data_IF_756441471972
#
_entry.id   IF_756441471972
#
_cell.length_a   1.000
_cell.length_b   1.000
_cell.length_c   1.000
_cell.angle_alpha   90.00
_cell.angle_beta   90.00
_cell.angle_gamma   90.00
#
_symmetry.space_group_name_H-M   'P 1'
#
loop_
_entity.id
_entity.type
_entity.pdbx_description
1 polymer ?
#
# COMPACT_ATOMS: atom_id res chain seq x y z
N UNK A 1 -22.13 3.74 -5.71
CA UNK A 1 -21.86 3.37 -6.27
C UNK A 1 -20.22 3.56 -5.09
N UNK A 2 -19.42 3.13 -4.88
CA UNK A 2 -18.13 3.33 -4.08
C UNK A 2 -17.12 2.43 -4.93
N UNK A 3 -16.52 3.61 -5.55
CA UNK A 3 -15.71 3.29 -6.22
C UNK A 3 -13.85 2.97 -5.95
N UNK A 4 -13.03 1.35 -5.82
CA UNK A 4 -12.23 1.30 -5.16
C UNK A 4 -10.61 1.32 -6.22
N UNK A 5 -9.87 1.63 -5.61
CA UNK A 5 -8.53 1.15 -6.49
C UNK A 5 -7.58 0.63 -5.80
N UNK A 6 -6.91 -0.82 -6.04
CA UNK A 6 -6.10 -1.85 -5.81
C UNK A 6 -5.00 -2.23 -6.54
N UNK A 7 -4.30 -2.75 -5.87
CA UNK A 7 -2.93 -2.94 -6.61
C UNK A 7 -2.88 -4.59 -6.40
N UNK A 8 -2.99 -5.37 -7.34
CA UNK A 8 -2.57 -6.79 -7.71
C UNK A 8 -1.12 -7.17 -8.17
N UNK A 9 -0.44 -7.87 -7.54
CA UNK A 9 0.96 -8.64 -8.03
C UNK A 9 0.63 -9.69 -9.01
N UNK A 10 1.25 -9.80 -10.00
CA UNK A 10 0.89 -10.56 -10.75
C UNK A 10 2.04 -11.24 -11.46
N UNK A 11 2.34 -12.38 -11.36
CA UNK A 11 3.68 -13.65 -11.76
C UNK A 11 2.72 -14.23 -12.87
N UNK A 12 3.94 -14.66 -13.67
CA UNK A 12 4.28 -15.65 -14.54
C UNK A 12 3.50 -15.04 -15.89
N UNK A 13 3.18 -13.47 -16.01
CA UNK A 13 3.37 -13.02 -17.44
C UNK A 13 4.70 -13.29 -17.78
N UNK A 14 4.89 -13.48 -19.44
CA UNK A 14 5.76 -13.77 -20.51
C UNK A 14 6.09 -12.92 -21.28
N UNK A 15 5.00 -12.11 -21.82
CA UNK A 15 4.71 -11.12 -23.05
C UNK A 15 3.28 -10.14 -22.99
N UNK A 16 3.37 -9.28 -23.96
CA UNK A 16 2.53 -8.46 -23.90
C UNK A 16 1.22 -8.97 -24.33
N UNK A 17 1.27 -10.46 -25.17
CA UNK A 17 -0.30 -10.87 -24.94
C UNK A 17 -0.59 -11.71 -23.79
N UNK A 18 -0.25 -11.83 -22.66
CA UNK A 18 -0.53 -11.93 -21.65
C UNK A 18 -1.17 -10.95 -20.55
N UNK A 19 -0.62 -9.87 -20.62
CA UNK A 19 -1.05 -8.43 -20.54
C UNK A 19 -2.18 -8.22 -21.07
N UNK A 20 -2.49 -8.06 -22.04
CA UNK A 20 -3.62 -7.97 -23.15
C UNK A 20 -4.57 -9.07 -22.56
N UNK A 21 -4.64 -10.11 -22.82
CA UNK A 21 -5.40 -10.61 -21.90
C UNK A 21 -6.48 -10.89 -20.85
N UNK A 22 -5.59 -10.54 -19.58
CA UNK A 22 -5.79 -10.22 -18.53
C UNK A 22 -6.27 -8.95 -18.44
N UNK A 23 -5.96 -8.07 -19.28
CA UNK A 23 -6.84 -6.48 -19.04
C UNK A 23 -8.36 -7.01 -19.76
N UNK A 24 -8.45 -7.46 -20.89
CA UNK A 24 -9.49 -7.78 -21.63
C UNK A 24 -10.57 -8.61 -20.87
N UNK A 25 -9.84 -9.62 -20.50
CA UNK A 25 -10.67 -10.24 -19.63
C UNK A 25 -11.64 -9.69 -18.48
N UNK A 26 -10.80 -8.83 -17.49
CA UNK A 26 -11.36 -8.51 -16.06
C UNK A 26 -12.30 -7.37 -16.14
N UNK A 27 -11.90 -6.65 -17.17
CA UNK A 27 -12.62 -5.35 -17.85
C UNK A 27 -13.69 -5.92 -18.57
N UNK A 28 -14.60 -7.19 -18.97
CA UNK A 28 -15.56 -7.96 -19.00
C UNK A 28 -16.36 -8.10 -17.49
N UNK A 29 -16.00 -8.14 -16.31
CA UNK A 29 -16.63 -8.41 -15.51
C UNK A 29 -17.53 -7.45 -14.81
N UNK A 30 -18.88 -8.07 -13.92
CA UNK A 30 -19.89 -6.66 -13.58
C UNK A 30 -18.96 -5.97 -12.87
N UNK A 31 -19.15 -4.97 -12.26
CA UNK A 31 -18.53 -4.05 -11.24
C UNK A 31 -17.12 -3.35 -11.52
N UNK A 32 -16.54 -3.72 -12.28
CA UNK A 32 -14.97 -3.10 -13.18
C UNK A 32 -15.35 -1.31 -14.19
N UNK A 33 -14.26 -0.76 -13.10
CA UNK A 33 -14.55 0.24 -14.37
C UNK A 33 -13.19 0.63 -15.10
N UNK A 34 -11.77 -0.17 -14.53
CA UNK A 34 -10.88 0.58 -15.24
C UNK A 34 -9.82 -0.95 -14.55
N UNK A 35 -9.04 -1.00 -15.73
CA UNK A 35 -7.65 -2.37 -15.45
C UNK A 35 -6.38 -1.99 -16.30
N UNK A 36 -5.27 -1.78 -16.02
CA UNK A 36 -4.23 -2.01 -16.54
C UNK A 36 -3.10 -2.65 -16.01
N UNK A 37 -2.77 -3.30 -16.91
CA UNK A 37 -1.54 -3.92 -16.17
C UNK A 37 0.06 -3.67 -16.85
N UNK A 38 1.18 -4.02 -15.88
CA UNK A 38 2.59 -3.89 -16.12
C UNK A 38 3.47 -4.97 -16.05
N UNK A 39 4.19 -5.49 -17.34
CA UNK A 39 4.78 -6.24 -17.27
C UNK A 39 6.27 -6.33 -17.01
N UNK A 40 6.36 -5.26 -16.35
CA UNK A 40 7.76 -4.62 -16.21
C UNK A 40 7.83 -4.62 -14.86
N UNK A 41 6.80 -3.88 -14.05
CA UNK A 41 6.59 -3.78 -12.45
C UNK A 41 5.63 -5.52 -12.21
N UNK A 42 5.52 -6.48 -12.91
CA UNK A 42 4.64 -7.48 -12.32
C UNK A 42 3.32 -7.15 -11.50
N UNK A 43 2.72 -5.98 -12.46
CA UNK A 43 1.63 -5.71 -11.61
C UNK A 43 0.80 -4.97 -12.09
N UNK A 44 -0.89 -5.37 -11.26
CA UNK A 44 -2.20 -4.56 -12.31
C UNK A 44 -2.76 -3.84 -10.96
N UNK A 45 -3.46 -2.47 -11.36
CA UNK A 45 -3.87 -1.35 -10.96
C UNK A 45 -5.69 -1.62 -11.52
N UNK A 46 -6.35 -1.88 -10.70
CA UNK A 46 -7.68 -2.51 -10.82
C UNK A 46 -8.51 -0.96 -10.10
N UNK A 47 -9.69 -0.38 -10.70
CA UNK A 47 -10.36 0.24 -10.44
C UNK A 47 -11.95 -0.27 -10.43
N UNK A 48 -12.68 -0.62 -9.46
CA UNK A 48 -13.91 -1.42 -9.68
C UNK A 48 -14.63 -0.92 -8.50
N UNK A 49 -15.92 -1.29 -8.21
CA UNK A 49 -17.39 -1.07 -7.19
C UNK A 49 -17.07 -1.70 -6.31
N UNK A 50 -17.06 -1.78 -5.09
CA UNK A 50 -17.07 -2.65 -4.14
C UNK A 50 -18.49 -3.45 -3.60
N UNK A 51 -19.41 -2.53 -3.93
CA UNK A 51 -20.44 -3.19 -3.75
C UNK A 51 -20.93 -4.06 -4.84
N UNK A 52 -20.14 -4.14 -5.83
CA UNK A 52 -20.51 -5.14 -6.60
C UNK A 52 -19.80 -6.56 -7.22
N UNK A 53 -18.70 -5.89 -6.92
CA UNK A 53 -17.74 -7.22 -6.52
C UNK A 53 -16.62 -7.30 -5.64
N UNK A 54 -16.04 -8.17 -4.83
CA UNK A 54 -14.95 -8.19 -4.49
C UNK A 54 -13.42 -8.21 -5.00
N UNK A 55 -12.56 -7.67 -4.29
CA UNK A 55 -11.45 -7.74 -4.68
C UNK A 55 -10.68 -9.43 -4.59
N UNK A 56 -11.05 -10.19 -3.59
CA UNK A 56 -11.09 -11.12 -3.87
C UNK A 56 -11.15 -12.35 -5.06
N UNK A 57 -12.24 -12.20 -5.90
CA UNK A 57 -13.21 -12.63 -7.10
C UNK A 57 -11.80 -11.80 -7.55
N UNK A 58 -11.77 -11.04 -7.97
CA UNK A 58 -10.88 -10.55 -9.10
C UNK A 58 -9.34 -11.05 -9.29
N UNK A 59 -8.71 -11.13 -8.13
CA UNK A 59 -7.98 -11.99 -8.07
C UNK A 59 -7.74 -13.42 -8.48
N UNK A 60 -9.01 -13.77 -7.76
CA UNK A 60 -9.17 -15.32 -8.03
C UNK A 60 -9.10 -15.72 -9.51
N UNK A 61 -10.27 -14.78 -10.37
CA UNK A 61 -10.35 -14.02 -11.79
C UNK A 61 -9.03 -14.47 -12.84
N UNK A 62 -8.03 -13.84 -11.83
CA UNK A 62 -6.42 -13.52 -12.95
C UNK A 62 -6.00 -14.77 -12.60
N UNK A 63 -6.50 -16.02 -11.02
CA UNK A 63 -5.53 -17.02 -10.80
C UNK A 63 -5.90 -17.99 -11.90
N UNK A 64 -7.12 -18.02 -12.19
CA UNK A 64 -7.76 -19.11 -13.44
C UNK A 64 -7.27 -19.17 -14.51
N UNK A 65 -6.95 -17.73 -14.84
CA UNK A 65 -6.31 -17.42 -16.47
C UNK A 65 -4.88 -18.28 -16.19
N UNK A 66 -4.22 -19.37 -15.33
CA UNK A 66 -3.24 -19.68 -14.75
C UNK A 66 -2.06 -18.61 -14.65
N UNK A 67 -2.46 -17.88 -14.03
CA UNK A 67 -1.74 -16.76 -13.77
C UNK A 67 -1.35 -16.84 -12.14
N UNK A 68 -0.13 -16.31 -11.28
CA UNK A 68 -0.34 -16.14 -9.46
C UNK A 68 -0.48 -14.55 -9.16
N UNK A 69 -1.86 -14.42 -9.21
CA UNK A 69 -1.90 -13.16 -8.62
C UNK A 69 -2.00 -13.43 -7.17
N UNK A 70 -2.13 -12.10 -6.71
CA UNK A 70 -1.97 -11.99 -5.00
C UNK A 70 -2.02 -10.47 -4.78
N UNK A 71 -3.24 -10.03 -3.49
CA UNK A 71 -3.46 -8.69 -3.35
C UNK A 71 -2.01 -8.21 -3.07
N UNK A 72 -0.89 -7.27 -3.78
CA UNK A 72 -0.11 -6.37 -3.75
C UNK A 72 -0.96 -5.76 -2.97
N UNK A 73 -1.10 -5.45 -1.14
CA UNK A 73 -1.56 -4.36 -0.57
C UNK A 73 -0.38 -3.48 -1.09
N UNK A 74 -1.02 -2.30 -1.73
CA UNK A 74 -0.40 -1.29 -2.38
C UNK A 74 0.75 -0.48 -0.65
N UNK A 75 2.03 -0.98 -1.14
CA UNK A 75 2.71 -0.75 0.27
C UNK A 75 1.71 -1.74 1.47
N UNK A 76 3.08 -2.40 2.18
CA UNK A 76 2.23 -2.78 3.77
C UNK A 76 2.88 -1.80 4.22
N UNK A 77 1.65 -0.73 4.79
CA UNK A 77 2.26 0.24 5.34
C UNK A 77 1.26 -0.03 6.50
N UNK A 78 2.29 0.67 7.58
CA UNK A 78 1.78 0.52 8.42
C UNK A 78 1.53 2.38 8.72
N UNK A 79 1.39 2.89 10.38
CA UNK A 79 1.15 4.14 10.75
C UNK A 79 2.02 3.91 12.16
N UNK A 80 2.80 4.21 12.66
CA UNK A 80 3.39 4.73 14.15
C UNK A 80 3.34 5.73 14.65
N UNK A 81 2.28 5.64 15.51
CA UNK A 81 2.99 6.91 16.63
C UNK A 81 3.71 7.13 17.24
N UNK A 82 4.96 7.68 17.42
CA UNK A 82 6.01 7.94 17.92
C UNK A 82 5.90 9.04 18.94
N UNK A 83 6.18 8.67 20.52
CA UNK A 83 6.39 9.92 21.06
C UNK A 83 8.13 10.04 20.95
N UNK A 84 8.34 11.26 20.89
CA UNK A 84 9.50 11.62 20.53
C UNK A 84 9.80 13.35 21.56
N UNK A 85 10.04 12.60 22.88
CA UNK A 85 10.28 13.42 24.30
C UNK A 85 11.70 14.35 23.73
N UNK A 86 11.62 15.55 24.04
CA UNK A 86 12.76 16.41 24.17
C UNK A 86 12.97 17.14 22.93
N UNK A 87 12.39 17.32 21.76
CA UNK A 87 12.66 17.69 20.66
C UNK A 87 11.76 19.33 20.76
N UNK A 88 12.60 20.02 20.56
CA UNK A 88 11.93 21.27 20.25
C UNK A 88 11.51 22.09 18.93
N UNK A 89 10.10 22.71 18.69
CA UNK A 89 9.15 22.86 18.06
C UNK A 89 10.18 23.44 16.56
N UNK A 90 11.44 24.27 16.46
CA UNK A 90 11.88 24.85 15.91
C UNK A 90 12.96 23.62 15.03
N UNK A 91 13.78 22.40 15.64
CA UNK A 91 14.16 21.05 15.60
C UNK A 91 13.49 20.04 14.39
N UNK A 92 11.68 20.47 14.42
CA UNK A 92 11.06 19.63 13.82
C UNK A 92 11.28 19.72 12.53
N UNK A 93 11.72 20.89 11.32
CA UNK A 93 11.73 20.63 10.01
C UNK A 93 13.25 19.28 9.88
N UNK A 94 13.97 19.67 10.39
CA UNK A 94 15.35 18.58 10.31
C UNK A 94 15.35 17.51 10.84
N UNK A 95 14.14 17.48 11.65
CA UNK A 95 13.80 16.09 12.61
C UNK A 95 13.20 14.90 11.03
N UNK A 96 12.05 15.48 10.41
CA UNK A 96 11.06 14.99 9.64
C UNK A 96 12.34 14.55 8.70
N UNK A 97 13.00 15.73 7.67
CA UNK A 97 14.19 15.59 7.22
C UNK A 97 14.92 13.96 7.40
N UNK A 98 15.64 14.40 8.36
CA UNK A 98 16.12 12.92 9.06
C UNK A 98 15.57 11.95 9.02
N UNK A 99 14.20 11.59 9.39
CA UNK A 99 13.64 10.51 9.50
C UNK A 99 13.00 9.60 8.45
N UNK A 100 12.75 10.71 7.59
CA UNK A 100 12.27 10.67 5.81
C UNK A 100 13.80 9.70 5.03
N UNK A 101 14.77 9.78 5.29
CA UNK A 101 15.84 9.54 4.73
C UNK A 101 15.89 8.16 5.54
N UNK A 102 15.07 7.44 5.93
CA UNK A 102 15.04 5.76 6.53
C UNK A 102 14.55 5.30 5.60
N UNK A 103 15.06 3.80 5.49
CA UNK A 103 14.93 3.14 4.49
C UNK A 103 13.31 2.31 4.42
N UNK A 104 12.59 3.07 3.97
CA UNK A 104 10.99 2.27 3.85
C UNK A 104 10.12 3.41 4.32
N UNK A 105 10.64 4.46 5.37
CA UNK A 105 10.00 5.43 5.73
C UNK A 105 9.35 6.21 4.60
N UNK A 106 7.52 6.75 4.51
CA UNK A 106 7.57 7.17 3.27
C UNK A 106 6.70 8.17 3.84
N UNK A 107 5.96 8.48 4.72
CA UNK A 107 5.77 10.10 5.28
C UNK A 107 5.89 10.38 7.20
N UNK A 108 6.15 11.88 7.59
CA UNK A 108 6.31 11.88 8.57
C UNK A 108 5.56 13.04 8.86
N UNK A 109 4.57 12.90 9.71
CA UNK A 109 3.33 14.24 10.63
C UNK A 109 3.39 14.61 12.02
N UNK A 110 3.22 15.84 11.99
CA UNK A 110 3.42 16.37 13.53
C UNK A 110 1.91 16.71 13.64
N UNK A 111 1.42 15.63 13.98
CA UNK A 111 -0.38 15.97 14.24
C UNK A 111 -1.03 16.93 14.54
N UNK A 112 -0.09 17.65 15.95
CA UNK A 112 -0.42 18.92 16.80
C UNK A 112 0.41 19.63 16.42
N UNK A 113 -0.33 21.44 16.44
CA UNK A 113 0.37 22.45 16.27
C UNK A 113 1.44 22.65 16.92
N UNK A 114 2.11 22.98 18.07
CA UNK A 114 3.06 22.97 19.31
C UNK A 114 3.05 22.08 20.27
N UNK A 115 2.99 20.57 19.89
CA UNK A 115 3.10 19.58 20.34
C UNK A 115 4.21 18.94 19.72
N UNK A 116 5.57 19.13 19.85
CA UNK A 116 6.82 17.97 19.11
C UNK A 116 6.50 16.55 20.02
N UNK A 117 6.13 16.10 20.97
CA UNK A 117 5.80 15.44 21.47
C UNK A 117 5.39 13.57 20.98
N UNK A 118 4.69 14.63 19.68
CA UNK A 118 3.95 13.43 19.46
C UNK A 118 4.18 13.15 17.84
N UNK A 119 5.09 11.95 17.01
CA UNK A 119 5.07 11.51 15.27
C UNK A 119 3.95 10.99 14.97
N UNK A 120 3.32 11.02 13.94
CA UNK A 120 2.97 10.29 13.14
C UNK A 120 4.25 9.52 11.94
N UNK A 121 4.80 8.08 11.97
CA UNK A 121 5.20 8.18 10.59
C UNK A 121 4.43 6.59 9.90
N UNK A 122 4.24 7.12 8.79
CA UNK A 122 3.97 5.96 7.83
C UNK A 122 5.20 5.48 7.18
N UNK A 123 5.39 3.82 6.88
CA UNK A 123 6.58 3.27 6.78
C UNK A 123 5.98 1.96 5.77
N UNK A 124 6.91 1.38 5.19
CA UNK A 124 6.62 0.23 4.39
C UNK A 124 7.47 -1.14 5.45
N UNK A 125 6.31 -1.72 5.90
CA UNK A 125 6.67 -3.01 6.88
C UNK A 125 7.59 -4.31 6.06
N UNK A 126 7.46 -3.92 4.71
CA UNK A 126 8.62 -4.79 3.75
C UNK A 126 9.92 -4.70 3.55
N UNK A 127 10.08 -3.32 3.61
CA UNK A 127 11.77 -2.78 3.91
C UNK A 127 11.96 -1.98 5.06
N UNK A 128 11.19 -2.05 5.49
CA UNK A 128 11.57 -1.55 7.38
C UNK A 128 10.58 -2.47 8.58
N UNK A 129 11.48 -3.50 8.76
CA UNK A 129 11.40 -4.61 10.14
C UNK A 129 11.13 -3.91 11.10
N UNK A 130 11.83 -3.07 11.33
CA UNK A 130 12.15 -2.29 12.35
C UNK A 130 11.01 -1.85 13.26
N UNK A 131 10.60 -0.67 11.98
CA UNK A 131 9.63 -0.35 12.70
C UNK A 131 8.58 -0.53 12.71
N UNK A 132 8.19 -2.16 11.78
CA UNK A 132 6.80 -3.23 12.19
C UNK A 132 6.96 -3.76 13.52
N UNK A 133 7.89 -4.10 13.94
CA UNK A 133 8.09 -4.86 15.19
C UNK A 133 8.39 -3.76 16.02
N UNK A 134 8.20 -2.55 16.20
CA UNK A 134 7.68 -1.29 17.18
C UNK A 134 6.34 -1.34 16.81
N UNK A 135 6.12 -0.81 15.85
CA UNK A 135 4.01 -1.20 16.04
C UNK A 135 3.35 -2.44 16.29
N UNK A 136 3.71 -3.66 16.70
CA UNK A 136 3.06 -4.65 16.80
C UNK A 136 3.93 -4.50 18.77
N UNK A 137 4.71 -4.20 19.26
CA UNK A 137 4.99 -4.28 20.39
C UNK A 137 4.45 -2.69 21.37
N UNK A 138 4.03 -2.06 20.54
CA UNK A 138 3.01 -0.85 21.04
C UNK A 138 2.07 -1.63 21.10
N UNK A 139 1.65 -2.11 21.95
CA UNK A 139 0.44 -2.98 22.73
C UNK A 139 -0.49 -1.70 23.44
N UNK A 140 -1.86 -1.41 23.13
CA UNK A 140 -2.83 -0.67 23.79
C UNK A 140 -2.93 -0.66 25.15
N UNK A 141 -2.70 0.81 25.50
CA UNK A 141 -2.67 1.52 26.74
C UNK A 141 -4.65 1.23 26.51
N UNK A 142 -5.23 0.39 27.74
CA UNK A 142 -6.83 0.35 27.23
C UNK A 142 -6.87 1.44 28.62
#
# INVERSE_FOLDING_TARGET
MEESTQHIGINGMTCQSCVRNIENTITKLNGIRSIKVSLEDKLGIVIFDSNTISINNIVERINQMGFNAELNQTIQNDNLDVELGGISDENIPISIERISLINGVLNVKFPFKNDSTHAQISYNKKSNRYLYTISKDTVHWL
#
